data_IF_057735813228
#
_entry.id   IF_057735813228
#
_cell.length_a   1.000
_cell.length_b   1.000
_cell.length_c   1.000
_cell.angle_alpha   90.00
_cell.angle_beta   90.00
_cell.angle_gamma   90.00
#
_symmetry.space_group_name_H-M   'P 1'
#
loop_
_entity.id
_entity.type
_entity.pdbx_description
1 polymer ?
#
# COMPACT_ATOMS: atom_id res chain seq x y z
N UNK A 1 53.03 26.20 33.88
CA UNK A 1 51.91 27.19 34.61
C UNK A 1 50.76 26.90 33.83
N UNK A 2 49.58 26.03 33.61
CA UNK A 2 49.07 26.27 35.25
C UNK A 2 48.09 24.74 35.09
N UNK A 3 48.59 23.79 36.19
CA UNK A 3 47.82 22.95 36.32
C UNK A 3 46.43 23.42 37.44
N UNK A 4 45.17 22.74 37.72
CA UNK A 4 44.27 22.13 38.30
C UNK A 4 43.62 20.89 38.48
N UNK A 5 44.28 19.89 39.27
CA UNK A 5 43.98 19.29 39.89
C UNK A 5 42.33 19.38 40.84
N UNK A 6 41.58 18.38 40.86
CA UNK A 6 40.61 17.97 41.82
C UNK A 6 40.53 15.98 41.34
N UNK A 7 40.89 15.55 42.35
CA UNK A 7 40.37 14.24 42.98
C UNK A 7 39.30 14.62 43.63
N UNK A 8 38.33 13.36 43.83
CA UNK A 8 37.86 12.22 44.47
C UNK A 8 36.51 12.11 44.32
N UNK A 9 35.34 11.32 44.40
CA UNK A 9 35.99 10.26 45.10
C UNK A 9 35.18 8.88 44.60
N UNK A 10 35.91 7.52 44.65
CA UNK A 10 35.32 6.45 44.28
C UNK A 10 34.31 5.90 44.76
N UNK A 11 33.01 5.51 44.53
CA UNK A 11 32.40 4.48 45.37
C UNK A 11 31.89 2.90 44.51
N UNK A 12 32.71 2.13 44.66
CA UNK A 12 32.85 0.83 44.30
C UNK A 12 31.49 -0.23 45.53
N UNK A 13 30.02 -0.25 44.71
CA UNK A 13 29.37 -1.29 45.05
C UNK A 13 29.87 -2.20 44.11
N UNK A 14 30.23 -3.40 45.22
CA UNK A 14 30.32 -5.11 45.08
C UNK A 14 28.95 -5.36 45.18
N UNK A 15 28.08 -5.87 44.52
CA UNK A 15 26.59 -6.60 44.12
C UNK A 15 26.67 -7.63 43.70
N UNK A 16 27.27 -8.70 44.69
CA UNK A 16 27.52 -10.44 44.51
C UNK A 16 25.75 -10.54 44.52
N UNK A 17 24.89 -11.16 43.38
CA UNK A 17 24.14 -11.95 43.22
C UNK A 17 24.35 -13.57 42.30
N UNK A 18 23.60 -13.91 43.31
CA UNK A 18 23.71 -15.42 43.38
C UNK A 18 22.58 -16.36 42.50
N UNK A 19 23.05 -16.75 41.62
CA UNK A 19 22.11 -18.09 40.69
C UNK A 19 20.72 -17.65 40.57
N UNK A 20 20.77 -17.34 39.03
CA UNK A 20 19.54 -18.23 38.04
C UNK A 20 19.49 -18.28 36.81
N UNK A 21 19.63 -19.68 36.65
CA UNK A 21 19.29 -19.93 35.48
C UNK A 21 17.93 -19.52 34.37
N UNK A 22 18.25 -18.06 33.72
CA UNK A 22 17.09 -17.94 32.65
C UNK A 22 17.52 -18.23 31.22
N UNK A 23 16.41 -19.44 31.08
CA UNK A 23 16.76 -19.04 29.93
C UNK A 23 15.95 -18.44 28.83
N UNK A 24 17.36 -17.94 28.25
CA UNK A 24 17.19 -17.23 27.06
C UNK A 24 16.08 -17.59 26.19
N UNK A 25 14.36 -17.26 26.24
CA UNK A 25 13.13 -16.80 25.43
C UNK A 25 14.22 -16.45 24.28
N UNK A 26 14.61 -16.90 22.89
CA UNK A 26 14.77 -17.03 21.29
C UNK A 26 13.40 -16.33 20.99
N UNK A 27 13.07 -14.77 21.06
CA UNK A 27 11.97 -14.19 20.20
C UNK A 27 12.49 -14.67 18.87
N UNK A 28 12.25 -15.72 18.40
CA UNK A 28 12.13 -15.86 17.11
C UNK A 28 11.78 -14.12 16.34
N UNK A 29 12.41 -13.06 15.86
CA UNK A 29 12.01 -12.55 15.00
C UNK A 29 11.61 -12.89 13.50
N UNK A 30 10.42 -12.56 13.51
CA UNK A 30 9.70 -13.31 12.24
C UNK A 30 10.50 -12.88 11.02
N UNK A 31 11.34 -13.37 10.40
CA UNK A 31 12.20 -13.46 9.31
C UNK A 31 11.49 -12.80 8.16
N UNK A 32 11.25 -11.27 7.82
CA UNK A 32 10.77 -10.85 6.59
C UNK A 32 11.22 -11.28 5.54
N UNK A 33 10.66 -12.30 4.90
CA UNK A 33 11.30 -13.08 4.25
C UNK A 33 11.50 -12.06 2.96
N UNK A 34 12.40 -11.65 2.22
CA UNK A 34 12.31 -10.55 1.51
C UNK A 34 11.53 -11.18 0.08
N UNK A 35 10.80 -10.62 -0.17
CA UNK A 35 9.53 -10.77 -1.22
C UNK A 35 10.46 -10.14 -2.37
N UNK A 36 10.69 -10.84 -3.30
CA UNK A 36 11.37 -10.05 -4.43
C UNK A 36 10.03 -10.03 -5.29
N UNK A 37 9.99 -8.98 -6.09
CA UNK A 37 9.03 -8.10 -7.22
C UNK A 37 9.14 -9.57 -8.38
N UNK A 38 8.00 -9.95 -9.15
CA UNK A 38 7.47 -10.97 -10.24
C UNK A 38 7.89 -9.74 -11.33
N UNK A 39 8.02 -10.38 -12.27
CA UNK A 39 8.93 -9.51 -14.03
C UNK A 39 8.07 -10.68 -15.13
N UNK A 40 6.91 -11.56 -15.00
CA UNK A 40 6.13 -12.47 -15.51
C UNK A 40 5.53 -11.81 -16.21
N UNK A 41 4.21 -12.28 -15.34
CA UNK A 41 2.55 -12.30 -16.27
C UNK A 41 2.39 -10.72 -15.34
N UNK A 42 0.82 -10.30 -15.62
CA UNK A 42 0.06 -9.59 -14.70
C UNK A 42 -0.39 -10.27 -13.61
N UNK A 43 -0.70 -9.19 -12.91
CA UNK A 43 -1.64 -9.65 -11.49
C UNK A 43 -3.46 -11.17 -12.22
N UNK A 44 -3.64 -10.43 -13.12
CA UNK A 44 -4.83 -10.87 -14.03
C UNK A 44 -4.27 -12.24 -14.47
N UNK A 45 -3.19 -12.13 -15.21
CA UNK A 45 -2.88 -13.22 -15.85
C UNK A 45 -2.19 -15.01 -14.95
N UNK A 46 -1.49 -14.10 -14.33
CA UNK A 46 -1.43 -15.29 -12.86
C UNK A 46 -2.68 -15.46 -12.20
N UNK A 47 -3.80 -15.14 -11.90
CA UNK A 47 -4.90 -15.14 -11.36
C UNK A 47 -5.99 -16.67 -11.97
N UNK A 48 -5.41 -16.12 -13.50
CA UNK A 48 -6.22 -16.99 -14.47
C UNK A 48 -5.73 -18.26 -14.75
N UNK A 49 -3.96 -18.59 -14.70
CA UNK A 49 -3.25 -19.91 -14.83
C UNK A 49 -3.13 -20.58 -13.29
N UNK A 50 -3.53 -19.76 -12.51
CA UNK A 50 -4.00 -20.22 -10.97
C UNK A 50 -5.62 -21.24 -10.92
N UNK A 51 -6.37 -20.56 -11.80
CA UNK A 51 -7.80 -21.14 -12.03
C UNK A 51 -8.47 -20.61 -10.72
N UNK A 52 -7.94 -19.31 -10.48
CA UNK A 52 -8.45 -18.28 -9.79
C UNK A 52 -9.33 -17.70 -10.38
N UNK A 53 -10.72 -17.84 -10.11
CA UNK A 53 -12.05 -16.57 -10.70
C UNK A 53 -11.86 -15.42 -9.88
N UNK A 54 -12.20 -14.12 -10.76
CA UNK A 54 -11.99 -13.14 -10.03
C UNK A 54 -13.47 -11.96 -9.92
N UNK A 55 -14.41 -11.88 -8.72
CA UNK A 55 -15.41 -10.92 -8.78
C UNK A 55 -15.32 -9.74 -8.70
N UNK A 56 -15.67 -9.06 -9.41
CA UNK A 56 -15.27 -7.56 -8.72
C UNK A 56 -17.10 -7.36 -7.43
N UNK A 57 -16.31 -6.53 -6.59
CA UNK A 57 -16.83 -5.84 -5.20
C UNK A 57 -17.06 -4.57 -5.35
N UNK A 58 -18.43 -4.61 -5.17
CA UNK A 58 -18.95 -2.98 -5.09
C UNK A 58 -19.68 -2.83 -3.52
N UNK A 59 -19.54 -1.28 -3.25
CA UNK A 59 -20.50 -0.75 -1.98
C UNK A 59 -21.67 -2.08 -1.87
N UNK A 60 -22.51 -2.49 -2.78
CA UNK A 60 -23.53 -3.14 -2.61
C UNK A 60 -23.46 -4.84 -2.28
N UNK A 61 -22.24 -4.93 -3.31
CA UNK A 61 -22.09 -6.63 -3.11
C UNK A 61 -20.69 -7.11 -1.88
N UNK A 62 -20.35 -6.13 -1.53
CA UNK A 62 -19.41 -6.43 -0.17
C UNK A 62 -19.86 -5.99 1.09
N UNK A 63 -19.36 -7.69 1.86
CA UNK A 63 -20.17 -7.69 3.22
C UNK A 63 -19.47 -8.38 4.22
N UNK A 64 -18.24 -8.63 4.44
CA UNK A 64 -17.51 -9.04 4.91
C UNK A 64 -16.14 -8.51 5.26
N UNK A 65 -15.73 -6.90 4.66
CA UNK A 65 -14.83 -6.32 4.76
C UNK A 65 -15.97 -5.05 4.93
N UNK A 66 -14.96 -3.88 5.35
CA UNK A 66 -15.31 -2.64 5.38
C UNK A 66 -14.13 -1.92 4.78
N UNK A 67 -14.33 -0.72 4.05
CA UNK A 67 -13.45 0.22 3.53
C UNK A 67 -13.50 1.38 3.70
N UNK A 68 -12.69 2.12 4.36
CA UNK A 68 -12.97 3.31 4.14
C UNK A 68 -11.40 3.81 3.83
N UNK A 69 -11.59 5.44 3.40
CA UNK A 69 -10.19 6.13 2.95
C UNK A 69 -10.40 7.69 3.45
N UNK A 70 -9.44 7.65 4.14
CA UNK A 70 -8.91 8.96 5.00
C UNK A 70 -9.32 10.42 3.99
N UNK A 71 -9.94 11.25 3.62
CA UNK A 71 -10.05 12.34 2.94
C UNK A 71 -9.21 13.46 3.04
N UNK A 72 -8.63 13.93 2.48
CA UNK A 72 -7.74 15.48 2.65
C UNK A 72 -8.87 15.97 2.04
N UNK A 73 -8.69 17.53 2.49
CA UNK A 73 -9.78 18.72 2.08
C UNK A 73 -10.07 19.04 0.87
N UNK A 74 -11.29 18.86 0.51
CA UNK A 74 -11.42 18.99 -1.26
C UNK A 74 -11.38 18.07 -1.65
N UNK A 75 -11.11 16.83 -1.22
CA UNK A 75 -11.50 15.09 -2.04
C UNK A 75 -12.82 14.81 -1.55
N UNK A 76 -13.84 14.64 -2.13
CA UNK A 76 -15.13 14.34 -1.80
C UNK A 76 -15.60 12.96 -2.82
N UNK A 77 -16.45 12.18 -2.17
CA UNK A 77 -17.19 11.24 -3.22
C UNK A 77 -17.77 12.13 -4.59
N UNK A 78 -18.03 12.27 -5.23
CA UNK A 78 -18.77 12.37 -6.32
C UNK A 78 -19.78 11.29 -7.07
N UNK A 79 -20.47 11.19 -7.15
CA UNK A 79 -21.42 10.29 -8.04
C UNK A 79 -21.13 10.11 -9.50
N UNK A 80 -21.10 11.76 -10.31
CA UNK A 80 -20.78 11.91 -11.26
C UNK A 80 -19.29 11.20 -11.73
N UNK A 81 -18.26 10.74 -11.32
CA UNK A 81 -17.28 10.07 -11.39
C UNK A 81 -17.29 8.78 -11.15
N UNK A 82 -18.45 8.05 -10.47
CA UNK A 82 -18.15 6.70 -10.31
C UNK A 82 -18.45 5.90 -11.76
N UNK A 83 -17.12 5.02 -11.42
CA UNK A 83 -16.90 3.92 -12.53
C UNK A 83 -17.34 2.75 -11.67
N UNK A 84 -18.01 2.29 -13.17
CA UNK A 84 -18.66 0.78 -12.93
C UNK A 84 -17.98 -0.06 -12.43
N UNK A 85 -18.34 -1.25 -11.74
CA UNK A 85 -17.25 -2.01 -11.27
C UNK A 85 -16.25 -1.61 -10.08
N UNK A 86 -16.35 -0.40 -9.41
CA UNK A 86 -15.47 0.00 -8.58
C UNK A 86 -15.83 0.50 -7.47
N UNK A 87 -15.41 0.42 -6.39
CA UNK A 87 -16.02 0.56 -4.74
C UNK A 87 -16.12 1.92 -4.41
N UNK A 88 -15.15 2.70 -4.57
CA UNK A 88 -15.43 4.05 -4.10
C UNK A 88 -14.40 5.15 -5.08
N UNK A 89 -14.97 5.98 -5.32
CA UNK A 89 -14.17 7.67 -6.23
C UNK A 89 -13.97 8.64 -5.37
N UNK A 90 -13.10 9.04 -4.96
CA UNK A 90 -13.07 10.22 -4.70
C UNK A 90 -12.10 11.30 -5.49
N UNK A 91 -12.54 12.12 -5.42
CA UNK A 91 -11.70 13.33 -6.80
C UNK A 91 -11.90 14.75 -5.93
N UNK A 92 -10.92 15.64 -6.25
CA UNK A 92 -11.04 16.79 -6.27
C UNK A 92 -10.82 17.81 -7.07
N UNK A 93 -12.71 18.10 -7.51
CA UNK A 93 -12.85 19.14 -8.61
C UNK A 93 -12.50 21.07 -8.62
N UNK A 94 -12.45 20.91 -7.39
CA UNK A 94 -10.91 22.19 -7.38
C UNK A 94 -9.96 22.23 -7.59
N UNK A 95 -9.33 20.97 -7.35
CA UNK A 95 -7.94 20.73 -8.26
C UNK A 95 -7.81 20.11 -9.93
N UNK A 96 -8.98 20.26 -10.55
CA UNK A 96 -8.48 19.62 -11.93
C UNK A 96 -7.57 20.79 -12.84
N UNK A 97 -6.80 19.93 -13.43
CA UNK A 97 -5.84 20.47 -14.07
C UNK A 97 -5.19 19.96 -15.33
N UNK A 98 -5.31 20.60 -16.73
CA UNK A 98 -5.21 20.30 -17.61
C UNK A 98 -6.52 19.23 -18.82
N UNK A 99 -7.52 19.78 -17.80
CA UNK A 99 -8.93 19.28 -18.03
C UNK A 99 -8.55 17.12 -17.47
N UNK A 100 -7.98 17.34 -16.15
CA UNK A 100 -7.68 16.04 -15.35
C UNK A 100 -8.09 16.01 -13.86
N UNK A 101 -9.35 15.89 -13.34
CA UNK A 101 -9.38 15.42 -12.17
C UNK A 101 -9.03 14.87 -11.50
N UNK A 102 -7.80 14.77 -10.31
CA UNK A 102 -7.07 13.96 -9.39
C UNK A 102 -8.17 13.32 -8.64
N UNK A 103 -8.23 12.21 -8.67
CA UNK A 103 -8.83 11.35 -8.20
C UNK A 103 -8.20 10.06 -6.94
N UNK A 104 -8.94 9.37 -5.87
CA UNK A 104 -8.50 8.15 -5.62
C UNK A 104 -9.96 7.49 -6.02
N UNK A 105 -9.63 5.87 -6.65
CA UNK A 105 -10.10 5.14 -6.92
C UNK A 105 -9.58 3.78 -5.95
N UNK A 106 -10.86 3.34 -5.34
CA UNK A 106 -10.75 1.73 -5.12
C UNK A 106 -11.43 0.34 -5.76
N UNK A 107 -10.72 -0.35 -5.89
CA UNK A 107 -11.58 -1.32 -6.46
C UNK A 107 -10.65 -2.91 -5.21
N UNK A 108 -12.06 -3.60 -5.93
CA UNK A 108 -11.90 -4.58 -4.69
C UNK A 108 -12.45 -6.02 -5.74
N UNK A 109 -11.62 -7.11 -5.80
CA UNK A 109 -12.07 -8.13 -6.24
C UNK A 109 -11.88 -9.07 -5.33
N UNK A 110 -13.23 -10.15 -5.42
CA UNK A 110 -13.06 -11.53 -4.35
C UNK A 110 -12.77 -12.52 -5.44
N UNK A 111 -11.09 -13.16 -4.99
CA UNK A 111 -10.54 -14.11 -5.55
C UNK A 111 -11.17 -15.63 -4.89
N UNK A 112 -11.50 -16.10 -5.55
CA UNK A 112 -12.47 -17.49 -5.47
C UNK A 112 -11.79 -18.61 -5.79
N UNK A 113 -11.01 -19.21 -5.51
CA UNK A 113 -9.94 -20.41 -5.62
C UNK A 113 -8.64 -20.71 -4.89
N UNK A 114 -8.11 -21.58 -4.87
CA UNK A 114 -6.70 -21.75 -4.28
C UNK A 114 -5.71 -20.51 -4.63
N UNK A 115 -4.92 -19.99 -3.52
CA UNK A 115 -4.08 -18.81 -3.95
C UNK A 115 -3.13 -18.70 -2.88
N UNK A 116 -1.64 -18.11 -3.01
CA UNK A 116 -0.67 -18.06 -1.85
C UNK A 116 -1.08 -16.37 -2.12
N UNK A 117 -1.12 -15.52 -1.16
CA UNK A 117 -1.39 -14.36 -0.84
C UNK A 117 -0.16 -13.39 -1.36
N UNK A 118 1.20 -13.80 -1.30
CA UNK A 118 2.09 -13.31 -1.06
C UNK A 118 2.45 -13.73 -2.53
N UNK A 119 2.04 -14.74 -3.41
CA UNK A 119 2.42 -14.81 -4.25
C UNK A 119 1.46 -13.71 -5.54
N UNK A 120 0.33 -13.55 -4.93
CA UNK A 120 -0.46 -12.26 -5.45
C UNK A 120 0.26 -11.50 -5.54
N UNK A 121 0.84 -10.79 -4.28
CA UNK A 121 1.25 -9.82 -3.95
C UNK A 121 2.83 -9.39 -4.72
N UNK A 122 3.33 -10.15 -5.15
CA UNK A 122 4.75 -10.64 -5.97
C UNK A 122 4.05 -9.51 -7.60
N UNK A 123 3.06 -9.87 -8.03
CA UNK A 123 2.62 -9.06 -8.94
C UNK A 123 2.27 -8.12 -9.33
N UNK A 124 1.90 -7.34 -7.81
CA UNK A 124 1.60 -6.04 -7.89
C UNK A 124 2.23 -4.66 -8.35
N UNK A 125 3.42 -4.94 -9.28
CA UNK A 125 3.95 -4.00 -9.95
C UNK A 125 3.49 -4.27 -11.15
N UNK A 126 3.60 -5.18 -11.53
CA UNK A 126 3.77 -5.67 -13.50
C UNK A 126 2.92 -4.83 -14.09
N UNK A 127 1.44 -5.19 -13.72
CA UNK A 127 0.49 -4.16 -14.41
C UNK A 127 0.84 -2.80 -14.62
N UNK A 128 1.32 -1.91 -13.51
CA UNK A 128 1.89 -0.88 -13.34
C UNK A 128 3.06 -0.35 -14.54
N UNK A 129 4.08 -1.47 -14.36
CA UNK A 129 5.66 -0.82 -14.71
C UNK A 129 5.19 -1.45 -16.42
N UNK A 130 3.92 -1.89 -16.94
CA UNK A 130 3.62 -1.58 -18.22
C UNK A 130 2.86 -0.35 -18.86
N UNK A 131 2.78 0.44 -18.48
CA UNK A 131 1.69 1.86 -18.39
C UNK A 131 3.16 1.90 -19.21
N UNK A 132 2.48 3.56 -20.77
CA UNK A 132 3.83 3.93 -21.32
C UNK A 132 4.51 4.45 -20.70
N UNK A 133 5.12 4.61 -21.55
CA UNK A 133 6.65 5.85 -20.85
C UNK A 133 6.36 6.01 -19.07
N UNK A 134 6.16 4.31 -18.45
CA UNK A 134 6.53 4.54 -17.36
C UNK A 134 7.80 4.41 -16.77
N UNK A 135 7.66 5.99 -15.49
CA UNK A 135 8.93 5.97 -14.70
C UNK A 135 9.09 5.99 -13.26
N UNK A 136 9.40 4.41 -12.87
CA UNK A 136 9.09 4.52 -11.39
C UNK A 136 9.98 5.45 -10.31
N UNK A 137 9.21 6.13 -9.17
CA UNK A 137 9.55 7.04 -8.29
C UNK A 137 10.23 5.86 -7.48
N UNK A 138 9.12 5.37 -7.02
CA UNK A 138 9.23 4.30 -5.51
C UNK A 138 8.57 3.50 -5.43
N UNK A 139 8.69 2.44 -4.90
CA UNK A 139 8.34 0.88 -4.99
C UNK A 139 8.41 0.20 -3.24
N UNK A 140 7.40 -0.64 -2.70
CA UNK A 140 7.51 -1.26 -1.53
C UNK A 140 7.10 -2.77 -1.09
N UNK A 141 7.01 -3.97 -1.27
CA UNK A 141 6.34 -4.91 -1.38
C UNK A 141 6.30 -5.39 0.65
N UNK A 142 6.79 -3.96 1.17
CA UNK A 142 5.74 -4.40 3.17
C UNK A 142 4.82 -4.15 3.01
N UNK A 143 4.54 -4.97 4.52
CA UNK A 143 2.93 -4.81 4.60
C UNK A 143 2.60 -3.96 4.92
N UNK A 144 1.19 -3.63 5.04
CA UNK A 144 0.23 -2.57 4.77
C UNK A 144 -0.67 -3.15 5.72
N UNK A 145 -0.18 -2.41 6.88
CA UNK A 145 -1.49 -2.76 8.23
C UNK A 145 -1.50 -4.11 8.51
N UNK A 146 -0.25 -4.76 8.54
CA UNK A 146 -0.27 -6.52 8.95
C UNK A 146 -0.68 -7.22 8.12
N UNK A 147 -1.16 -6.92 6.67
CA UNK A 147 -1.64 -7.47 5.26
C UNK A 147 -0.58 -7.52 4.05
N UNK A 148 -0.29 -8.34 3.59
CA UNK A 148 0.52 -8.45 2.42
C UNK A 148 0.11 -7.57 1.15
N UNK A 149 0.75 -6.17 0.87
CA UNK A 149 0.68 -5.30 0.01
C UNK A 149 2.25 -5.37 -0.89
N UNK A 150 1.33 -4.31 -1.79
CA UNK A 150 2.16 -4.21 -2.77
C UNK A 150 2.80 -2.54 -2.89
N UNK A 151 3.11 -1.81 -2.94
CA UNK A 151 2.54 -0.34 -3.00
C UNK A 151 3.78 0.22 -4.41
N UNK A 152 3.13 0.96 -5.82
CA UNK A 152 4.04 1.30 -6.70
C UNK A 152 3.68 2.65 -7.21
N UNK A 153 4.87 4.13 -7.68
CA UNK A 153 4.27 5.01 -7.54
C UNK A 153 5.37 5.57 -8.48
N UNK A 154 4.88 6.19 -9.99
CA UNK A 154 5.62 6.69 -10.52
C UNK A 154 4.70 7.72 -11.85
N UNK A 155 5.63 7.82 -12.74
CA UNK A 155 4.63 8.78 -13.71
C UNK A 155 4.62 7.93 -15.23
N UNK A 156 3.32 7.95 -15.83
CA UNK A 156 3.47 7.47 -16.92
C UNK A 156 2.59 8.57 -18.12
N UNK A 157 2.55 7.97 -19.24
CA UNK A 157 1.29 8.98 -20.11
C UNK A 157 0.65 8.08 -20.61
N UNK A 158 -0.96 8.71 -20.47
CA UNK A 158 -2.19 8.34 -20.78
C UNK A 158 -2.44 8.25 -22.38
N UNK A 159 -3.47 7.82 -22.67
CA UNK A 159 -3.84 7.46 -24.49
C UNK A 159 -3.68 8.84 -24.86
N UNK A 160 -3.98 10.06 -24.52
CA UNK A 160 -4.14 11.37 -25.10
C UNK A 160 -2.50 11.67 -25.38
N UNK A 161 -1.40 11.40 -24.54
CA UNK A 161 -0.32 11.69 -24.53
C UNK A 161 -0.23 12.61 -23.54
N UNK A 162 -1.06 12.79 -22.07
CA UNK A 162 -1.03 13.98 -21.35
C UNK A 162 0.16 12.74 -20.10
N UNK A 163 0.78 13.69 -19.20
CA UNK A 163 1.87 13.14 -18.17
C UNK A 163 1.13 12.75 -17.32
N UNK A 164 0.91 11.94 -16.57
CA UNK A 164 0.27 11.67 -15.07
C UNK A 164 1.26 10.92 -14.11
N UNK A 165 0.72 11.69 -13.16
CA UNK A 165 1.45 10.28 -11.66
C UNK A 165 0.35 9.67 -10.67
N UNK A 166 0.67 8.38 -10.86
CA UNK A 166 0.15 7.36 -9.89
C UNK A 166 0.81 6.93 -8.92
N UNK A 167 -0.32 6.31 -7.67
CA UNK A 167 0.23 5.47 -6.93
C UNK A 167 -0.77 4.41 -6.82
N UNK A 168 -0.49 3.05 -6.71
CA UNK A 168 -1.18 2.04 -6.93
C UNK A 168 -0.12 1.27 -5.39
N UNK A 169 -1.77 1.15 -4.88
CA UNK A 169 -1.33 0.16 -3.59
C UNK A 169 -2.44 -1.29 -3.65
N UNK A 170 -1.88 -2.30 -4.03
CA UNK A 170 -2.33 -3.67 -3.64
C UNK A 170 -2.46 -4.32 -2.10
N UNK A 171 -3.31 -4.58 -1.64
CA UNK A 171 -3.49 -5.37 -0.34
C UNK A 171 -4.36 -6.31 0.22
N UNK A 172 -3.40 -7.54 -0.20
CA UNK A 172 -4.25 -8.53 0.36
C UNK A 172 -4.97 -8.65 1.67
N UNK A 173 -6.34 -8.92 1.60
CA UNK A 173 -7.30 -9.18 2.57
C UNK A 173 -8.21 -10.53 2.88
N UNK A 174 -7.95 -11.26 3.57
CA UNK A 174 -8.32 -13.11 4.09
C UNK A 174 -9.23 -12.63 5.27
N UNK A 175 -10.47 -12.88 4.92
CA UNK A 175 -11.54 -13.13 6.12
C UNK A 175 -12.44 -14.27 6.05
N UNK A 176 -12.48 -15.14 7.25
CA UNK A 176 -12.81 -16.88 7.32
C UNK A 176 -12.29 -17.03 5.79
N UNK A 177 -12.94 -18.08 5.38
CA UNK A 177 -12.76 -18.68 4.07
C UNK A 177 -12.73 -17.52 2.37
N UNK A 178 -12.64 -16.37 2.66
CA UNK A 178 -12.50 -15.60 1.52
C UNK A 178 -11.01 -14.54 1.73
N UNK A 179 -10.90 -14.64 0.46
CA UNK A 179 -10.11 -14.04 0.23
C UNK A 179 -10.22 -12.82 -1.01
N UNK A 180 -9.37 -11.37 -0.87
CA UNK A 180 -9.53 -9.84 -1.44
C UNK A 180 -8.53 -9.56 -1.76
N UNK A 181 -8.52 -9.16 -3.29
CA UNK A 181 -7.13 -8.22 -3.62
C UNK A 181 -8.22 -6.82 -3.32
N UNK A 182 -7.54 -5.96 -2.65
CA UNK A 182 -7.99 -4.58 -2.69
C UNK A 182 -7.01 -3.83 -3.58
N UNK A 183 -6.95 -2.67 -4.38
CA UNK A 183 -6.68 -1.60 -5.33
C UNK A 183 -6.98 -0.10 -4.68
N UNK A 184 -6.23 0.25 -4.25
CA UNK A 184 -6.29 2.06 -4.23
C UNK A 184 -5.31 2.14 -5.23
N UNK A 185 -5.73 3.25 -6.47
CA UNK A 185 -4.89 3.85 -7.15
C UNK A 185 -5.12 5.59 -6.82
N UNK A 186 -4.07 6.27 -6.73
CA UNK A 186 -4.54 7.51 -6.49
C UNK A 186 -3.73 8.61 -7.65
N UNK A 187 -4.28 9.00 -8.51
CA UNK A 187 -3.90 9.42 -9.77
C UNK A 187 -4.01 11.38 -9.47
N UNK A 188 -2.61 11.88 -10.11
CA UNK A 188 -3.02 13.58 -10.49
C UNK A 188 -2.22 13.25 -11.74
N UNK A 189 -2.40 15.05 -12.22
CA UNK A 189 -1.01 15.38 -13.57
C UNK A 189 0.12 14.96 -12.86
N UNK A 190 0.85 15.07 -13.46
CA UNK A 190 2.91 15.27 -12.92
C UNK A 190 2.88 16.59 -12.55
N UNK A 191 2.52 17.53 -13.31
CA UNK A 191 2.85 18.97 -12.80
C UNK A 191 2.26 19.19 -11.58
N UNK A 192 0.98 18.72 -11.40
CA UNK A 192 0.14 18.74 -9.44
C UNK A 192 1.03 17.34 -8.50
N UNK A 193 1.97 16.55 -8.89
CA UNK A 193 2.00 15.79 -8.14
C UNK A 193 3.12 16.01 -6.44
N UNK A 194 3.69 17.63 -7.19
CA UNK A 194 4.24 18.37 -5.58
C UNK A 194 3.45 19.04 -4.73
N UNK A 195 2.12 19.42 -5.59
CA UNK A 195 1.85 19.96 -4.76
C UNK A 195 0.82 19.22 -3.75
N UNK A 196 0.00 18.29 -4.21
CA UNK A 196 -0.69 17.07 -4.02
C UNK A 196 -0.14 16.41 -3.03
N UNK A 197 1.13 16.32 -3.06
CA UNK A 197 1.65 14.97 -2.40
C UNK A 197 1.37 15.00 -0.94
N UNK A 198 1.01 15.79 -0.30
CA UNK A 198 0.16 15.84 1.25
C UNK A 198 -1.44 14.79 0.93
N UNK A 199 -1.92 15.13 0.22
CA UNK A 199 -2.90 14.50 -0.16
C UNK A 199 -2.64 13.16 -0.93
N UNK A 200 -2.21 12.88 -1.27
CA UNK A 200 -1.75 11.69 -1.98
C UNK A 200 -1.09 10.91 -0.83
N UNK A 201 -0.29 11.30 0.07
CA UNK A 201 -0.26 10.54 1.14
C UNK A 201 -0.64 10.41 2.34
N UNK A 202 -1.95 11.08 2.17
CA UNK A 202 -2.90 10.75 3.43
C UNK A 202 -3.82 9.71 2.73
N UNK A 203 -4.34 9.74 1.67
CA UNK A 203 -5.25 8.70 0.74
C UNK A 203 -4.75 7.60 1.21
N UNK A 204 -2.89 7.21 0.81
CA UNK A 204 -2.66 6.10 0.95
C UNK A 204 -2.29 5.94 1.92
N UNK A 205 -2.05 6.70 3.33
CA UNK A 205 -1.82 5.89 4.36
C UNK A 205 -3.04 6.17 5.66
N UNK A 206 -4.26 6.59 4.49
CA UNK A 206 -5.53 6.37 5.19
C UNK A 206 -6.42 5.56 4.92
N UNK A 207 -6.14 4.44 3.76
CA UNK A 207 -7.06 3.32 3.38
C UNK A 207 -7.13 2.69 4.75
N UNK A 208 -8.38 2.15 5.04
CA UNK A 208 -8.63 1.72 6.55
C UNK A 208 -9.65 -0.17 6.43
N UNK A 209 -8.74 -0.55 6.44
CA UNK A 209 -9.67 -2.47 6.23
C UNK A 209 -9.98 -2.47 7.78
N UNK A 210 -11.15 -2.80 7.90
CA UNK A 210 -11.78 -3.53 8.76
C UNK A 210 -12.40 -5.20 8.62
N UNK A 211 -12.33 -6.16 9.24
CA UNK A 211 -12.78 -7.72 8.85
C UNK A 211 -14.14 -7.57 10.51
#
# INVERSE_FOLDING_TARGET
>A
MSTVRFTAALVVVLGLFVGGCGTQKNSVEMDSTLVSPATDVTLDEYLKNQGVRVEPQTQETLKVVKIGVQQPVGWLVNMNFQIPNTYLVITDTGAIDDGFAPNAVVIIHKLVGKLDAREVIRRGYVDTQRFKNFKQKSASMADYKDRPSAVIEGTFENESGQSLQVLNRYVMVSVEEQNFVVLLSVTTTAAQAGALENDVRTLDGGLNITT
#
